data_IF_531963334436
#
_entry.id   IF_531963334436
#
_cell.length_a   1.000
_cell.length_b   1.000
_cell.length_c   1.000
_cell.angle_alpha   90.00
_cell.angle_beta   90.00
_cell.angle_gamma   90.00
#
_symmetry.space_group_name_H-M   'P 1'
#
loop_
_entity.id
_entity.type
_entity.pdbx_description
1 polymer ?
#
# COMPACT_ATOMS: atom_id res chain seq x y z
N UNK A 1 -10.51 -21.74 0.56
CA UNK A 1 -11.95 -22.13 1.57
C UNK A 1 -11.71 -20.66 2.77
N UNK A 2 -12.86 -20.56 3.18
CA UNK A 2 -13.27 -19.70 4.09
C UNK A 2 -14.55 -19.72 5.19
N UNK A 3 -14.52 -19.51 6.45
CA UNK A 3 -15.64 -20.21 7.36
C UNK A 3 -15.72 -18.49 8.12
N UNK A 4 -17.21 -18.78 8.61
CA UNK A 4 -17.48 -17.78 9.34
C UNK A 4 -17.21 -16.30 8.69
N UNK A 5 -16.76 -14.93 9.77
CA UNK A 5 -16.36 -13.71 9.07
C UNK A 5 -15.69 -13.89 7.61
N UNK A 6 -14.65 -13.91 7.68
CA UNK A 6 -14.18 -14.54 6.50
C UNK A 6 -14.51 -14.57 4.91
N UNK A 7 -15.51 -15.40 5.20
CA UNK A 7 -16.58 -16.30 4.42
C UNK A 7 -17.62 -15.10 3.79
N UNK A 8 -18.03 -14.37 4.53
CA UNK A 8 -18.87 -13.51 4.39
C UNK A 8 -17.92 -12.15 3.92
N UNK A 9 -17.05 -11.53 4.05
CA UNK A 9 -15.73 -10.58 3.56
C UNK A 9 -15.45 -11.48 1.86
N UNK A 10 -15.42 -12.45 1.78
CA UNK A 10 -15.19 -13.28 0.34
C UNK A 10 -15.97 -13.38 -0.13
N UNK A 11 -17.43 -13.72 0.48
CA UNK A 11 -19.03 -13.44 -0.56
C UNK A 11 -18.46 -12.01 -1.39
N UNK A 12 -18.36 -10.86 -0.64
CA UNK A 12 -18.65 -9.70 -1.02
C UNK A 12 -18.13 -9.21 -2.39
N UNK A 13 -17.04 -10.20 -2.81
CA UNK A 13 -16.43 -10.52 -3.78
C UNK A 13 -16.77 -10.85 -4.98
N UNK A 14 -16.68 -10.51 -6.13
CA UNK A 14 -17.01 -11.15 -7.58
C UNK A 14 -15.96 -11.34 -8.54
N UNK A 15 -15.96 -12.44 -9.82
CA UNK A 15 -15.21 -12.50 -10.63
C UNK A 15 -14.21 -10.94 -10.69
N UNK A 16 -13.01 -11.06 -11.03
CA UNK A 16 -12.09 -9.88 -11.70
C UNK A 16 -12.06 -8.55 -10.25
N UNK A 17 -12.41 -9.04 -9.42
CA UNK A 17 -12.12 -8.39 -7.68
C UNK A 17 -10.64 -8.65 -7.75
N UNK A 18 -9.81 -8.05 -7.01
CA UNK A 18 -8.14 -8.25 -6.63
C UNK A 18 -8.30 -8.47 -5.12
N UNK A 19 -8.06 -9.61 -4.65
CA UNK A 19 -8.01 -9.82 -2.94
C UNK A 19 -6.49 -10.64 -2.26
N UNK A 20 -6.20 -10.27 -1.41
CA UNK A 20 -5.39 -10.11 -1.01
C UNK A 20 -5.58 -11.76 0.34
N UNK A 21 -4.99 -12.86 0.49
CA UNK A 21 -5.83 -13.67 1.07
C UNK A 21 -4.38 -14.32 2.16
N UNK A 22 -4.58 -14.40 3.11
CA UNK A 22 -3.70 -15.09 4.27
C UNK A 22 -3.97 -15.96 4.97
N UNK A 23 -3.45 -17.18 5.07
CA UNK A 23 -3.82 -18.22 6.11
C UNK A 23 -3.06 -19.71 5.67
N UNK A 24 -3.50 -20.74 6.38
CA UNK A 24 -2.22 -21.76 6.06
C UNK A 24 -2.83 -22.60 4.44
N UNK A 25 -1.81 -23.43 4.46
CA UNK A 25 -2.05 -24.11 2.79
C UNK A 25 -1.98 -25.64 3.41
N UNK A 26 -3.10 -26.18 2.73
CA UNK A 26 -3.13 -27.53 2.74
C UNK A 26 -3.39 -28.30 1.35
N UNK A 27 -2.63 -29.57 1.42
CA UNK A 27 -2.83 -30.74 0.56
C UNK A 27 -3.94 -31.73 0.66
N UNK A 28 -5.11 -31.06 0.06
CA UNK A 28 -6.15 -31.92 0.31
C UNK A 28 -6.13 -33.05 -1.16
N UNK A 29 -6.47 -34.21 -0.47
CA UNK A 29 -6.29 -35.65 -1.78
C UNK A 29 -7.92 -36.11 -1.51
N UNK A 30 -8.23 -36.42 -2.30
CA UNK A 30 -9.74 -37.10 -3.13
C UNK A 30 -9.30 -38.10 -3.89
N UNK A 31 -10.39 -38.91 -4.00
CA UNK A 31 -10.74 -40.20 -4.91
C UNK A 31 -11.35 -39.43 -5.91
N UNK A 32 -10.83 -39.70 -7.55
CA UNK A 32 -11.68 -39.37 -8.55
C UNK A 32 -12.58 -40.58 -9.06
N UNK A 33 -13.42 -39.85 -10.23
CA UNK A 33 -14.42 -40.61 -10.75
C UNK A 33 -13.93 -41.78 -10.95
N UNK A 34 -12.57 -42.10 -11.48
CA UNK A 34 -11.97 -43.03 -11.95
C UNK A 34 -11.21 -44.33 -10.69
N UNK A 35 -11.45 -43.52 -9.84
CA UNK A 35 -11.03 -44.32 -8.59
C UNK A 35 -9.56 -44.27 -8.48
N UNK A 36 -8.79 -42.94 -8.43
CA UNK A 36 -7.65 -42.94 -8.34
C UNK A 36 -7.75 -41.97 -7.65
N UNK A 37 -6.43 -41.52 -6.60
CA UNK A 37 -6.45 -40.48 -6.21
C UNK A 37 -5.95 -39.26 -6.40
N UNK A 38 -6.56 -38.40 -6.16
CA UNK A 38 -6.51 -36.82 -6.83
C UNK A 38 -5.50 -35.87 -5.43
N UNK A 39 -4.88 -35.02 -5.85
CA UNK A 39 -4.24 -34.28 -5.00
C UNK A 39 -4.43 -32.79 -5.26
N UNK A 40 -4.14 -31.83 -4.65
CA UNK A 40 -4.75 -30.58 -4.67
C UNK A 40 -4.72 -29.52 -3.84
N UNK A 41 -4.00 -28.34 -3.99
CA UNK A 41 -3.73 -27.25 -2.74
C UNK A 41 -4.65 -26.53 -2.76
N UNK A 42 -4.78 -26.32 -1.47
CA UNK A 42 -6.02 -25.31 -0.97
C UNK A 42 -5.84 -24.44 0.62
N UNK A 43 -5.88 -22.99 0.35
CA UNK A 43 -5.68 -22.27 1.50
C UNK A 43 -6.61 -21.69 2.04
N UNK A 44 -6.95 -22.25 3.42
CA UNK A 44 -7.80 -21.79 4.42
C UNK A 44 -7.64 -20.68 4.60
N UNK A 45 -8.42 -19.65 4.64
CA UNK A 45 -8.39 -18.04 4.77
C UNK A 45 -8.28 -17.50 6.67
N UNK A 46 -7.55 -17.52 7.14
CA UNK A 46 -7.56 -16.33 8.24
C UNK A 46 -7.51 -15.31 8.11
N UNK A 47 -7.72 -14.64 7.03
CA UNK A 47 -7.80 -13.04 6.77
C UNK A 47 -7.98 -13.39 5.23
N UNK A 48 -8.95 -12.50 4.89
CA UNK A 48 -9.32 -11.39 3.62
C UNK A 48 -9.30 -10.22 3.57
N UNK A 49 -8.54 -9.30 2.50
CA UNK A 49 -7.93 -8.27 2.58
C UNK A 49 -8.52 -7.68 0.91
N UNK A 50 -9.59 -6.47 0.79
CA UNK A 50 -9.97 -6.58 -0.10
C UNK A 50 -9.24 -5.34 -1.04
N UNK A 51 -8.68 -5.41 -2.12
CA UNK A 51 -7.92 -4.29 -3.00
C UNK A 51 -8.44 -2.88 -3.27
N UNK A 52 -9.91 -2.81 -3.29
CA UNK A 52 -10.94 -1.78 -3.19
C UNK A 52 -10.67 -0.23 -2.69
N UNK A 53 -9.44 -1.06 -1.12
CA UNK A 53 -9.20 0.58 -0.88
C UNK A 53 -8.42 1.32 -1.21
N UNK A 54 -7.72 1.29 -2.48
CA UNK A 54 -6.52 2.07 -2.87
C UNK A 54 -7.06 2.64 -4.29
N UNK A 55 -8.07 3.51 -4.62
CA UNK A 55 -8.23 4.47 -6.00
C UNK A 55 -6.88 5.40 -6.07
N UNK A 56 -6.39 5.42 -6.95
CA UNK A 56 -5.35 6.47 -7.06
C UNK A 56 -6.08 7.78 -7.04
N UNK A 57 -6.94 8.35 -6.70
CA UNK A 57 -7.72 9.88 -6.67
C UNK A 57 -8.69 9.56 -5.68
N UNK A 58 -8.30 9.04 -4.19
CA UNK A 58 -9.32 8.91 -3.01
C UNK A 58 -8.55 10.39 -2.02
N UNK A 59 -8.37 11.23 -1.64
CA UNK A 59 -8.50 12.12 -0.99
C UNK A 59 -8.22 13.40 -2.07
N UNK A 60 -9.73 14.57 -2.93
CA UNK A 60 -9.81 15.97 -3.29
C UNK A 60 -9.58 16.86 -2.00
N UNK A 61 -9.91 15.92 -1.26
CA UNK A 61 -9.86 16.63 0.39
C UNK A 61 -8.63 17.19 0.62
N UNK A 62 -7.42 16.56 0.78
CA UNK A 62 -6.08 16.91 0.77
C UNK A 62 -5.29 17.53 0.35
N UNK A 63 -5.42 17.64 -1.06
CA UNK A 63 -4.99 18.24 -1.79
C UNK A 63 -4.98 20.06 -1.83
N UNK A 64 -6.44 20.28 -1.46
CA UNK A 64 -7.05 21.83 -0.95
C UNK A 64 -6.29 22.54 0.52
N UNK A 65 -6.09 21.45 1.06
CA UNK A 65 -5.31 22.07 2.54
C UNK A 65 -4.22 21.74 2.33
N UNK A 66 -2.98 20.73 1.02
CA UNK A 66 -1.32 21.27 1.32
C UNK A 66 -1.44 22.04 0.21
N UNK A 67 -2.12 22.42 -0.75
CA UNK A 67 -2.09 23.80 -1.96
C UNK A 67 -2.20 24.89 -0.86
N UNK A 68 -2.99 25.35 0.49
CA UNK A 68 -3.27 26.65 0.70
C UNK A 68 -2.57 26.45 1.91
N UNK A 69 -1.82 25.86 2.71
CA UNK A 69 -0.41 25.41 3.61
C UNK A 69 0.78 25.97 3.00
N UNK A 70 1.14 25.54 1.24
CA UNK A 70 2.07 26.20 0.81
C UNK A 70 1.79 27.43 0.69
N UNK A 71 0.14 27.89 -0.21
CA UNK A 71 0.06 29.16 -0.50
C UNK A 71 0.53 30.14 0.63
N UNK A 72 0.53 29.73 1.62
CA UNK A 72 0.41 30.78 3.32
C UNK A 72 1.91 30.45 3.75
N UNK A 73 2.76 29.72 3.51
CA UNK A 73 4.27 29.69 3.49
C UNK A 73 4.68 30.38 2.64
N UNK A 74 4.53 30.46 1.35
CA UNK A 74 5.34 31.50 0.33
C UNK A 74 4.64 32.78 1.05
N UNK A 75 3.53 33.46 1.57
CA UNK A 75 2.29 34.80 1.79
C UNK A 75 3.75 35.35 3.21
N UNK A 76 3.88 33.95 4.03
CA UNK A 76 4.77 34.61 5.20
C UNK A 76 6.29 34.45 4.93
N UNK A 77 6.81 34.32 3.42
CA UNK A 77 8.46 34.75 3.17
C UNK A 77 8.60 36.12 3.89
N UNK A 78 9.33 36.67 4.45
CA UNK A 78 9.85 38.47 4.83
C UNK A 78 10.60 38.37 3.31
N UNK A 79 10.78 39.82 2.29
CA UNK A 79 11.56 39.98 1.28
C UNK A 79 13.00 39.57 2.13
N UNK A 80 13.79 38.65 1.18
CA UNK A 80 15.39 38.37 1.58
C UNK A 80 16.00 39.65 0.55
N UNK A 81 16.11 40.87 1.83
CA UNK A 81 17.06 41.87 1.36
C UNK A 81 18.38 41.42 1.55
N UNK A 82 19.56 41.76 1.04
CA UNK A 82 21.19 41.50 1.42
C UNK A 82 21.41 40.68 0.94
N UNK A 83 22.16 40.79 -0.10
CA UNK A 83 23.34 40.44 -1.04
C UNK A 83 24.53 40.68 0.29
N UNK A 84 25.47 39.66 0.57
CA UNK A 84 26.56 39.85 0.79
C UNK A 84 27.43 38.18 1.84
N UNK A 85 28.48 37.19 1.37
CA UNK A 85 29.22 36.68 1.69
C UNK A 85 29.46 35.87 1.23
N UNK A 86 30.08 35.74 -0.40
CA UNK A 86 31.29 35.14 -0.42
C UNK A 86 32.85 34.96 0.15
N UNK A 87 32.59 34.14 1.14
CA UNK A 87 34.08 34.35 1.57
C UNK A 87 33.98 32.63 2.71
N UNK A 88 33.97 31.38 2.57
CA UNK A 88 34.79 31.19 3.77
C UNK A 88 34.69 29.71 3.01
N UNK A 89 36.13 29.34 2.35
CA UNK A 89 37.08 28.40 2.14
C UNK A 89 36.91 27.22 3.22
N UNK A 90 36.41 26.05 2.46
CA UNK A 90 36.33 24.76 3.48
C UNK A 90 37.46 24.55 4.15
N UNK A 91 37.38 23.93 5.61
CA UNK A 91 38.78 24.45 6.47
C UNK A 91 39.57 22.75 6.73
N UNK A 92 39.19 21.82 5.49
CA UNK A 92 39.40 20.62 5.73
C UNK A 92 40.21 20.27 3.73
N UNK A 93 41.50 20.53 3.95
CA UNK A 93 42.24 19.68 2.53
C UNK A 93 43.91 20.57 3.11
N UNK A 94 44.50 20.08 3.72
CA UNK A 94 46.02 20.12 3.76
C UNK A 94 46.50 18.70 4.34
N UNK A 95 47.02 18.16 3.18
CA UNK A 95 48.18 17.51 3.36
C UNK A 95 48.21 15.91 3.51
N UNK A 96 49.16 15.34 2.54
CA UNK A 96 49.51 14.13 1.77
C UNK A 96 50.21 13.08 3.05
#
# INVERSE_FOLDING_TARGET
MAFGKQADALANHRKGDLVSVAGNMQLNQWTGQDGAAQQGYQVIADSVLSARAVRPGGKTGQQGQATDALRRAHEQQPPTTGYEGFDQTSPYDDDF
#
